data_IF_112351260854
#
_entry.id   IF_112351260854
#
_cell.length_a   1.000
_cell.length_b   1.000
_cell.length_c   1.000
_cell.angle_alpha   90.00
_cell.angle_beta   90.00
_cell.angle_gamma   90.00
#
_symmetry.space_group_name_H-M   'P 1'
#
loop_
_entity.id
_entity.type
_entity.pdbx_description
1 polymer ?
#
# COMPACT_ATOMS: atom_id res chain seq x y z
N UNK A 1 21.90 -13.87 -20.96
CA UNK A 1 21.52 -12.53 -21.24
C UNK A 1 19.99 -11.98 -21.43
N UNK A 2 20.14 -10.95 -20.40
CA UNK A 2 18.24 -11.16 -20.48
C UNK A 2 17.62 -9.58 -21.20
N UNK A 3 16.56 -9.57 -21.06
CA UNK A 3 16.19 -8.40 -22.30
C UNK A 3 16.71 -6.93 -21.53
N UNK A 4 16.91 -7.04 -20.68
CA UNK A 4 17.63 -5.63 -20.33
C UNK A 4 18.80 -5.47 -20.57
N UNK A 5 19.80 -6.61 -20.31
CA UNK A 5 20.74 -6.34 -20.99
C UNK A 5 20.99 -6.20 -22.16
N UNK A 6 20.19 -6.67 -22.99
CA UNK A 6 20.35 -6.42 -24.56
C UNK A 6 19.71 -4.91 -24.66
N UNK A 7 18.83 -4.46 -23.72
CA UNK A 7 18.81 -2.96 -24.32
C UNK A 7 19.67 -1.99 -23.58
N UNK A 8 20.04 -2.36 -22.61
CA UNK A 8 21.85 -1.61 -22.31
C UNK A 8 22.88 -1.65 -23.31
N UNK A 9 23.40 -2.65 -24.08
CA UNK A 9 24.30 -2.45 -24.94
C UNK A 9 23.30 -2.16 -26.41
N UNK A 10 22.18 -1.99 -26.56
CA UNK A 10 21.85 -1.98 -28.04
C UNK A 10 22.21 0.00 -27.87
N UNK A 11 21.83 0.26 -26.27
CA UNK A 11 21.88 2.01 -26.60
C UNK A 11 23.35 2.35 -26.47
N UNK A 12 24.05 1.46 -25.47
CA UNK A 12 25.48 1.72 -25.79
C UNK A 12 26.20 1.25 -27.33
N UNK A 13 25.34 1.09 -27.44
CA UNK A 13 26.04 0.68 -29.55
C UNK A 13 25.91 1.77 -30.24
N UNK A 14 24.50 2.76 -29.96
CA UNK A 14 23.39 3.55 -30.83
C UNK A 14 24.50 5.01 -30.19
N UNK A 15 24.89 5.04 -28.81
CA UNK A 15 25.31 5.90 -28.86
C UNK A 15 27.17 6.27 -29.27
N UNK A 16 27.48 4.90 -29.48
CA UNK A 16 28.98 5.16 -30.18
C UNK A 16 28.88 5.00 -31.40
N UNK A 17 28.05 4.99 -31.84
CA UNK A 17 27.67 5.54 -33.41
C UNK A 17 27.33 6.69 -33.46
N UNK A 18 26.92 7.53 -32.93
CA UNK A 18 26.35 8.53 -32.99
C UNK A 18 27.50 9.60 -33.99
N UNK A 19 28.46 9.89 -34.16
CA UNK A 19 29.48 10.23 -34.91
C UNK A 19 28.99 10.53 -36.22
N UNK A 20 28.56 8.70 -36.68
CA UNK A 20 28.33 8.42 -38.06
C UNK A 20 26.98 8.87 -38.39
N UNK A 21 25.80 8.64 -37.13
CA UNK A 21 24.30 8.16 -37.55
C UNK A 21 24.10 9.88 -37.13
N UNK A 22 24.47 10.66 -36.47
CA UNK A 22 24.41 12.06 -36.23
C UNK A 22 23.32 12.08 -35.32
N UNK A 23 23.40 13.24 -34.37
CA UNK A 23 22.21 13.35 -32.83
C UNK A 23 20.79 13.35 -33.16
N UNK A 24 20.15 13.96 -34.07
CA UNK A 24 18.73 13.89 -34.56
C UNK A 24 18.45 12.55 -34.47
N UNK A 25 18.93 11.67 -34.84
CA UNK A 25 18.49 10.02 -35.48
C UNK A 25 19.00 9.19 -34.25
N UNK A 26 20.08 9.75 -33.44
CA UNK A 26 20.21 8.89 -32.41
C UNK A 26 19.31 9.14 -31.33
N UNK A 27 19.03 10.59 -31.08
CA UNK A 27 18.05 10.92 -30.30
C UNK A 27 16.04 10.59 -29.87
N UNK A 28 15.81 10.36 -31.09
CA UNK A 28 15.07 9.24 -31.79
C UNK A 28 14.91 8.15 -31.69
N UNK A 29 15.94 7.18 -31.40
CA UNK A 29 15.73 6.03 -31.70
C UNK A 29 16.50 5.83 -29.81
N UNK A 30 16.83 6.53 -29.28
CA UNK A 30 17.33 5.85 -27.90
C UNK A 30 15.57 6.65 -27.18
N UNK A 31 15.10 7.48 -27.15
CA UNK A 31 14.09 7.96 -26.39
C UNK A 31 12.95 6.61 -26.20
N UNK A 32 12.61 5.89 -27.18
CA UNK A 32 11.72 4.88 -26.73
C UNK A 32 12.82 3.51 -25.74
N UNK A 33 13.79 3.35 -26.12
CA UNK A 33 14.47 2.47 -25.79
C UNK A 33 14.81 2.88 -24.04
N UNK A 34 15.04 4.52 -23.27
CA UNK A 34 15.07 4.21 -22.47
C UNK A 34 13.60 4.24 -22.03
N UNK A 35 12.66 4.75 -22.15
CA UNK A 35 11.49 4.78 -21.58
C UNK A 35 11.51 3.00 -21.06
N UNK A 36 11.77 1.92 -22.33
CA UNK A 36 11.55 0.52 -21.90
C UNK A 36 12.40 0.13 -21.03
N UNK A 37 13.38 0.79 -21.09
CA UNK A 37 14.76 -0.01 -19.85
C UNK A 37 14.02 0.58 -18.22
N UNK A 38 13.43 2.05 -18.13
CA UNK A 38 12.87 2.78 -17.03
C UNK A 38 11.78 1.80 -16.39
N UNK A 39 10.72 0.99 -17.53
CA UNK A 39 9.90 0.32 -17.50
C UNK A 39 10.15 -1.05 -16.74
N UNK A 40 11.16 -1.80 -17.45
CA UNK A 40 11.75 -3.02 -17.11
C UNK A 40 12.21 -3.07 -15.90
N UNK A 41 13.32 -1.93 -15.37
CA UNK A 41 13.47 -1.26 -14.07
C UNK A 41 12.76 -1.23 -12.99
N UNK A 42 11.72 -0.54 -13.38
CA UNK A 42 10.35 -0.61 -12.19
C UNK A 42 9.50 -1.90 -12.23
N UNK A 43 9.76 -2.80 -13.14
CA UNK A 43 9.17 -3.98 -13.08
C UNK A 43 10.36 -5.13 -12.32
N UNK A 44 11.59 -4.59 -12.15
CA UNK A 44 12.30 -5.49 -11.33
C UNK A 44 11.45 -6.35 -9.78
N UNK A 45 11.52 -7.67 -10.05
CA UNK A 45 10.71 -8.33 -9.27
C UNK A 45 10.93 -7.46 -7.42
N UNK A 46 10.02 -7.71 -6.96
CA UNK A 46 10.54 -6.77 -5.09
C UNK A 46 11.27 -7.37 -4.87
N UNK A 47 12.84 -6.31 -4.45
CA UNK A 47 13.79 -7.14 -3.76
C UNK A 47 13.05 -7.63 -2.69
N UNK A 48 12.98 -9.01 -1.92
CA UNK A 48 13.21 -9.34 -0.79
C UNK A 48 13.33 -9.00 0.29
N UNK A 49 13.26 -7.55 0.79
CA UNK A 49 13.81 -7.23 1.58
C UNK A 49 13.17 -7.12 3.56
N UNK A 50 14.40 -7.83 4.21
CA UNK A 50 13.84 -7.70 5.74
C UNK A 50 14.08 -6.40 6.31
N UNK A 51 12.91 -5.77 6.73
CA UNK A 51 12.65 -4.80 7.45
C UNK A 51 12.09 -4.56 8.67
N UNK A 52 12.31 -3.85 9.67
CA UNK A 52 11.63 -3.39 11.02
C UNK A 52 9.99 -3.34 10.07
N UNK A 53 9.28 -3.55 10.57
CA UNK A 53 7.45 -3.21 10.11
C UNK A 53 7.16 -3.22 11.91
N UNK A 54 5.83 -1.93 11.85
CA UNK A 54 5.09 -2.54 13.22
C UNK A 54 3.31 -2.94 12.81
N UNK A 55 2.80 -3.94 13.24
CA UNK A 55 1.86 -4.48 12.78
C UNK A 55 0.67 -4.00 13.73
N UNK A 56 -0.70 -3.54 13.86
CA UNK A 56 -1.38 -3.12 14.39
C UNK A 56 -2.59 -4.40 13.71
N UNK A 57 -2.93 -4.53 14.68
CA UNK A 57 -4.19 -5.39 14.97
C UNK A 57 -5.51 -4.74 15.32
N UNK A 58 -7.01 -4.98 14.99
CA UNK A 58 -8.06 -4.46 15.73
C UNK A 58 -9.15 -5.21 14.85
N UNK A 59 -9.84 -5.61 15.71
CA UNK A 59 -11.16 -6.57 15.49
C UNK A 59 -12.78 -6.42 16.42
N UNK A 60 -13.13 -6.28 15.77
CA UNK A 60 -15.10 -5.86 16.26
C UNK A 60 -15.45 -6.54 17.45
N UNK A 61 -15.37 -6.12 18.66
CA UNK A 61 -16.00 -6.99 19.82
C UNK A 61 -17.58 -7.13 19.81
N UNK A 62 -18.08 -8.20 19.65
CA UNK A 62 -19.14 -9.11 19.98
C UNK A 62 -20.01 -9.45 18.52
N UNK A 63 -19.01 -9.49 17.61
CA UNK A 63 -19.09 -9.90 16.37
C UNK A 63 -19.53 -11.43 15.66
N UNK A 64 -19.28 -12.18 16.09
CA UNK A 64 -19.51 -13.50 16.41
C UNK A 64 -21.03 -13.83 16.50
N UNK A 65 -21.49 -13.10 17.89
CA UNK A 65 -22.59 -13.04 18.27
C UNK A 65 -23.45 -12.04 17.61
N UNK A 66 -22.95 -11.58 16.95
CA UNK A 66 -24.29 -10.27 15.91
C UNK A 66 -24.35 -11.37 14.81
N UNK A 67 -23.24 -11.91 14.04
CA UNK A 67 -23.34 -12.39 13.09
C UNK A 67 -24.29 -13.91 13.05
N UNK A 68 -24.50 -14.46 14.39
CA UNK A 68 -25.37 -15.36 14.83
C UNK A 68 -26.66 -14.95 14.63
N UNK A 69 -27.05 -14.04 14.90
CA UNK A 69 -28.45 -13.51 15.70
C UNK A 69 -29.26 -12.49 14.37
N UNK A 70 -28.16 -11.49 13.85
CA UNK A 70 -28.59 -10.90 12.41
C UNK A 70 -28.91 -11.24 11.30
N UNK A 71 -29.46 -10.75 10.26
CA UNK A 71 -29.31 -11.01 8.90
C UNK A 71 -27.90 -10.85 8.25
N UNK A 72 -27.11 -11.30 7.39
CA UNK A 72 -25.81 -11.14 6.92
C UNK A 72 -25.67 -9.63 6.42
N UNK A 73 -26.96 -9.28 5.63
CA UNK A 73 -26.71 -7.71 5.13
C UNK A 73 -26.49 -6.70 6.26
N UNK A 74 -27.11 -6.75 7.50
CA UNK A 74 -27.00 -5.66 8.72
C UNK A 74 -25.97 -5.72 8.96
N UNK A 75 -25.19 -6.96 9.52
CA UNK A 75 -23.66 -7.01 10.17
C UNK A 75 -22.76 -6.93 9.20
N UNK A 76 -23.43 -6.67 7.88
CA UNK A 76 -22.00 -6.35 6.59
C UNK A 76 -21.76 -4.53 6.81
N UNK A 77 -23.55 -3.92 6.97
CA UNK A 77 -23.73 -2.49 7.05
C UNK A 77 -22.78 -2.43 8.60
N UNK A 78 -22.88 -2.96 9.45
CA UNK A 78 -22.42 -2.42 10.72
C UNK A 78 -20.73 -2.53 10.20
N UNK A 79 -20.24 -3.78 10.19
CA UNK A 79 -18.80 -4.02 9.96
C UNK A 79 -18.27 -2.91 8.57
N UNK A 80 -18.53 -2.69 7.56
CA UNK A 80 -18.77 -1.11 6.95
C UNK A 80 -18.83 -0.30 7.49
N UNK A 81 -19.77 0.25 8.39
CA UNK A 81 -19.79 1.39 9.37
C UNK A 81 -18.11 1.65 10.06
N UNK A 82 -18.32 0.55 11.02
CA UNK A 82 -16.82 0.33 11.35
C UNK A 82 -15.24 0.69 10.61
N UNK A 83 -14.56 -0.09 9.45
CA UNK A 83 -14.09 0.17 8.92
C UNK A 83 -13.93 1.66 8.35
N UNK A 84 -15.21 2.13 8.17
CA UNK A 84 -15.31 3.51 7.66
C UNK A 84 -14.97 4.55 8.62
N UNK A 85 -15.17 3.90 9.98
CA UNK A 85 -14.78 5.28 10.65
C UNK A 85 -13.63 4.60 11.06
N UNK A 86 -12.57 3.88 11.59
CA UNK A 86 -11.60 3.70 11.55
C UNK A 86 -10.23 3.94 10.91
N UNK A 87 -10.73 3.85 9.85
CA UNK A 87 -9.48 3.32 8.37
C UNK A 87 -8.86 4.39 8.36
N UNK A 88 -9.52 5.94 8.62
CA UNK A 88 -8.72 7.57 8.09
C UNK A 88 -7.95 7.55 9.36
N UNK A 89 -7.81 7.08 10.48
CA UNK A 89 -7.40 7.05 11.61
C UNK A 89 -5.78 6.33 11.08
N UNK A 90 -5.82 4.99 10.62
CA UNK A 90 -4.72 4.35 10.50
C UNK A 90 -3.87 5.14 9.12
N UNK A 91 -4.85 5.72 8.17
CA UNK A 91 -4.07 6.48 7.01
C UNK A 91 -3.13 7.74 7.22
N UNK A 92 -3.78 8.42 8.49
CA UNK A 92 -3.82 9.89 9.15
C UNK A 92 -2.03 9.74 9.62
N UNK A 93 -2.29 8.88 10.36
CA UNK A 93 -0.89 8.16 10.92
C UNK A 93 -0.03 7.50 9.89
N UNK A 94 0.04 7.36 8.85
CA UNK A 94 1.04 6.45 7.61
C UNK A 94 1.31 5.04 8.01
N UNK A 95 -0.17 5.08 8.50
CA UNK A 95 -0.31 3.25 8.05
C UNK A 95 -1.11 2.86 7.15
N UNK A 96 -0.68 1.67 6.50
CA UNK A 96 -1.00 1.17 5.10
C UNK A 96 -2.01 -0.15 5.59
N UNK A 97 -3.03 0.00 5.53
CA UNK A 97 -4.36 -1.46 5.63
C UNK A 97 -3.94 -2.87 4.56
N UNK A 98 -3.23 -3.39 4.57
CA UNK A 98 -2.44 -4.83 4.08
C UNK A 98 -4.17 -5.55 3.82
N UNK A 99 -4.69 -5.88 4.83
CA UNK A 99 -5.76 -6.86 4.33
C UNK A 99 -7.02 -6.48 5.68
N UNK A 100 -8.30 -6.87 5.24
CA UNK A 100 -9.33 -7.17 6.29
C UNK A 100 -9.09 -8.48 6.30
N UNK A 101 -10.05 -9.13 7.59
CA UNK A 101 -10.06 -10.53 7.97
C UNK A 101 -11.00 -10.84 8.52
N UNK A 102 -12.41 -11.15 8.25
CA UNK A 102 -13.48 -10.78 8.71
C UNK A 102 -14.19 -9.68 8.92
N UNK A 103 -14.22 -9.74 10.47
CA UNK A 103 -14.11 -8.20 11.19
C UNK A 103 -13.05 -7.73 11.54
N UNK A 104 -11.89 -8.20 11.63
CA UNK A 104 -10.57 -7.71 11.47
C UNK A 104 -10.05 -6.81 10.85
N UNK A 105 -9.09 -5.25 11.03
CA UNK A 105 -8.28 -5.17 9.88
C UNK A 105 -6.97 -5.76 10.34
N UNK A 106 -5.96 -5.62 9.55
CA UNK A 106 -4.44 -5.88 9.72
C UNK A 106 -3.89 -4.08 8.77
N UNK A 107 -3.32 -3.71 9.87
CA UNK A 107 -2.72 -2.55 9.55
C UNK A 107 -0.90 -2.44 9.70
N UNK A 108 -0.41 -2.28 8.48
CA UNK A 108 1.30 -1.82 8.14
C UNK A 108 1.55 -0.87 8.86
N UNK A 109 2.91 -0.22 9.56
CA UNK A 109 3.60 0.71 9.50
C UNK A 109 4.71 0.66 9.45
N UNK A 110 5.61 1.29 8.50
CA UNK A 110 7.16 1.43 8.19
C UNK A 110 7.58 0.38 6.47
N UNK A 111 6.31 0.26 6.20
CA UNK A 111 6.45 -0.51 4.58
C UNK A 111 5.87 0.86 3.90
N UNK A 112 6.54 0.78 2.41
CA UNK A 112 7.87 0.47 1.73
C UNK A 112 9.00 1.20 2.96
N UNK A 113 8.78 2.27 3.38
CA UNK A 113 10.16 2.86 4.48
C UNK A 113 9.67 2.70 5.52
N UNK A 114 10.51 2.42 6.42
CA UNK A 114 10.84 2.26 7.72
C UNK A 114 11.52 3.68 8.38
N UNK A 115 10.80 4.04 9.68
CA UNK A 115 11.05 4.93 10.29
C UNK A 115 10.86 4.58 11.86
N UNK A 116 11.87 5.04 12.67
CA UNK A 116 11.80 4.86 13.92
C UNK A 116 10.73 4.95 14.67
N UNK A 117 9.97 5.66 13.95
CA UNK A 117 8.51 6.56 14.77
C UNK A 117 7.40 5.66 14.67
N UNK A 118 7.39 4.77 14.11
CA UNK A 118 6.40 3.45 13.37
C UNK A 118 5.80 3.07 14.27
N UNK A 119 6.34 2.91 15.53
CA UNK A 119 5.65 1.84 16.73
C UNK A 119 4.78 3.35 17.48
N UNK A 120 5.02 4.58 17.34
CA UNK A 120 4.52 5.33 17.97
C UNK A 120 3.20 5.77 16.88
N UNK A 121 3.38 6.08 15.84
CA UNK A 121 2.40 6.34 14.95
C UNK A 121 1.43 4.91 14.90
N UNK A 122 1.84 3.91 15.01
CA UNK A 122 0.76 2.69 14.97
C UNK A 122 -0.50 2.80 16.50
N UNK A 123 0.51 3.47 17.48
CA UNK A 123 -0.11 3.66 18.79
C UNK A 123 -1.25 4.70 18.63
N UNK A 124 -0.85 5.61 17.67
CA UNK A 124 -1.66 7.16 17.87
C UNK A 124 -2.63 6.59 17.01
N UNK A 125 -2.28 6.12 16.17
CA UNK A 125 -3.70 5.41 15.10
C UNK A 125 -4.92 4.45 15.90
N UNK A 126 -4.09 3.94 16.78
CA UNK A 126 -4.81 3.06 17.91
C UNK A 126 -5.76 3.72 18.52
N UNK A 127 -5.11 5.14 19.58
CA UNK A 127 -5.72 5.88 20.13
C UNK A 127 -7.28 6.47 19.42
N UNK A 128 -7.07 7.17 18.12
CA UNK A 128 -7.62 7.50 17.53
C UNK A 128 -8.92 6.57 16.89
N UNK A 129 -8.76 5.27 16.78
CA UNK A 129 -9.63 4.51 16.20
C UNK A 129 -10.41 4.40 17.34
N UNK A 130 -10.32 4.09 18.59
CA UNK A 130 -10.82 4.11 20.07
C UNK A 130 -11.87 5.40 19.63
N UNK A 131 -11.33 6.72 19.25
CA UNK A 131 -12.21 8.16 19.66
C UNK A 131 -12.94 7.49 18.59
N UNK A 132 -12.67 7.33 17.45
CA UNK A 132 -13.77 7.40 15.94
C UNK A 132 -14.93 6.09 16.73
N UNK A 133 -14.19 5.08 16.97
CA UNK A 133 -15.47 4.17 18.00
C UNK A 133 -16.13 4.93 18.85
N UNK A 134 -15.95 5.66 19.70
CA UNK A 134 -16.89 6.47 20.98
C UNK A 134 -17.97 7.30 19.87
N UNK A 135 -17.30 7.85 18.73
CA UNK A 135 -18.50 8.55 17.98
C UNK A 135 -19.61 7.35 17.11
N UNK A 136 -18.67 6.51 16.83
CA UNK A 136 -19.91 5.15 15.74
C UNK A 136 -21.03 4.76 16.83
N UNK A 137 -20.51 4.80 18.14
CA UNK A 137 -21.17 3.47 19.07
C UNK A 137 -22.32 4.80 19.52
N UNK A 138 -22.00 6.08 19.88
CA UNK A 138 -23.04 7.17 20.12
C UNK A 138 -24.10 7.18 19.02
N UNK A 139 -23.88 7.21 17.42
CA UNK A 139 -24.35 7.24 16.20
C UNK A 139 -25.71 6.02 16.28
N UNK A 140 -24.73 4.83 16.12
CA UNK A 140 -25.80 3.15 16.42
C UNK A 140 -26.43 3.68 17.71
N UNK A 141 -26.10 4.13 18.83
CA UNK A 141 -27.25 4.21 20.12
C UNK A 141 -28.74 5.40 19.44
N UNK A 142 -28.25 5.97 18.28
CA UNK A 142 -29.37 7.30 17.91
C UNK A 142 -30.43 6.53 16.65
N UNK A 143 -30.25 5.28 15.86
CA UNK A 143 -30.87 4.94 15.18
C UNK A 143 -31.65 4.01 15.69
#
# INVERSE_FOLDING_TARGET
>A
MNERDQLEQAITALEAQRAILGDAVVDTALGPMREKLTALQTSSAPTEQRKQATILFADLVGFTSMAERMDPEEVRAITNRFFHHVTPAIRRHGGRIEKYIGDAIMAVFGIPTSDERNPEHAIRAALEMQQAMDSLNRDLERD
#
